data_IF_108200889273
#
_entry.id   IF_108200889273
#
_cell.length_a   1.000
_cell.length_b   1.000
_cell.length_c   1.000
_cell.angle_alpha   90.00
_cell.angle_beta   90.00
_cell.angle_gamma   90.00
#
_symmetry.space_group_name_H-M   'P 1'
#
loop_
_entity.id
_entity.type
_entity.pdbx_description
1 polymer ?
#
# COMPACT_ATOMS: atom_id res chain seq x y z
N UNK A 1 -11.55 8.10 -9.05
CA UNK A 1 -12.68 8.11 -8.60
C UNK A 1 -13.37 8.86 -7.01
N UNK A 2 -14.34 9.58 -6.83
CA UNK A 2 -13.91 10.19 -5.80
C UNK A 2 -13.82 9.32 -4.19
N UNK A 3 -13.10 9.75 -3.43
CA UNK A 3 -13.08 8.68 -1.94
C UNK A 3 -14.69 8.84 -1.45
N UNK A 4 -15.30 7.76 -1.24
CA UNK A 4 -16.64 7.70 -0.23
C UNK A 4 -16.60 8.65 0.85
N UNK A 5 -17.34 9.20 0.93
CA UNK A 5 -17.48 10.46 2.31
C UNK A 5 -17.53 9.63 3.86
N UNK A 6 -18.04 8.49 3.57
CA UNK A 6 -19.10 8.15 4.57
C UNK A 6 -17.60 7.09 5.37
N UNK A 7 -16.35 6.70 4.53
CA UNK A 7 -15.80 6.05 4.51
C UNK A 7 -14.54 6.88 5.79
N UNK A 8 -14.27 6.13 6.86
CA UNK A 8 -13.84 7.09 7.70
C UNK A 8 -11.78 7.18 7.67
N UNK A 9 -11.54 6.32 6.58
CA UNK A 9 -10.25 6.38 6.63
C UNK A 9 -10.14 7.44 5.11
N UNK A 10 -10.90 8.21 4.71
CA UNK A 10 -10.69 8.88 3.33
C UNK A 10 -9.83 9.33 3.57
N UNK A 11 -9.24 9.82 5.16
CA UNK A 11 -8.32 10.90 5.53
C UNK A 11 -7.04 10.37 5.68
N UNK A 12 -6.88 9.22 5.99
CA UNK A 12 -5.21 8.01 5.65
C UNK A 12 -5.18 7.97 4.32
N UNK A 13 -3.59 8.53 3.75
CA UNK A 13 -3.32 8.06 2.98
C UNK A 13 -2.12 6.83 2.60
N UNK A 14 -2.28 5.72 1.67
CA UNK A 14 -1.61 4.73 1.27
C UNK A 14 -0.57 4.85 0.57
N UNK A 15 0.00 4.29 0.95
CA UNK A 15 1.38 3.46 -0.14
C UNK A 15 0.41 2.93 -1.05
N UNK A 16 -0.38 1.64 -0.48
CA UNK A 16 -0.94 0.93 -1.79
C UNK A 16 -2.11 0.20 -0.86
N UNK A 17 -3.25 0.35 -1.70
CA UNK A 17 -4.56 -0.66 -0.98
C UNK A 17 -5.32 -1.04 -1.93
N UNK A 18 -5.52 -2.11 -0.98
CA UNK A 18 -5.89 -3.22 -1.93
C UNK A 18 -7.89 -3.57 -0.80
N UNK A 19 -9.23 -3.37 -1.04
CA UNK A 19 -9.96 -3.85 -0.84
C UNK A 19 -11.11 -4.36 -1.74
N UNK A 20 -12.02 -5.32 -1.20
CA UNK A 20 -13.09 -5.44 -2.65
C UNK A 20 -12.79 -6.39 -3.66
N UNK A 21 -11.38 -6.81 -3.84
CA UNK A 21 -10.16 -7.55 -4.86
C UNK A 21 -9.94 -6.60 -5.75
N UNK A 22 -10.05 -5.34 -5.71
CA UNK A 22 -9.16 -4.73 -6.06
C UNK A 22 -8.26 -3.43 -5.90
N UNK A 23 -7.55 -2.83 -6.17
CA UNK A 23 -6.87 -1.50 -6.22
C UNK A 23 -7.74 -0.46 -5.68
N UNK A 24 -7.53 0.25 -4.66
CA UNK A 24 -8.27 1.23 -4.87
C UNK A 24 -7.26 2.90 -4.75
N UNK A 25 -7.39 3.69 -6.03
CA UNK A 25 -6.44 4.50 -6.56
C UNK A 25 -6.46 6.22 -5.56
N UNK A 26 -7.60 6.12 -5.09
CA UNK A 26 -8.21 7.67 -4.65
C UNK A 26 -7.69 7.72 -3.31
N UNK A 27 -6.78 6.88 -2.84
CA UNK A 27 -6.79 7.15 -1.05
C UNK A 27 -4.93 6.67 -1.09
N UNK A 28 -4.43 7.00 -2.40
CA UNK A 28 -3.04 6.23 -1.98
C UNK A 28 -2.40 8.11 -2.01
N UNK A 29 -1.26 7.57 -1.82
CA UNK A 29 -0.39 9.06 -1.71
C UNK A 29 0.20 9.56 -2.98
N UNK A 30 0.11 10.53 -3.09
CA UNK A 30 0.52 11.17 -4.74
C UNK A 30 1.63 10.31 -5.82
N UNK A 31 2.73 10.26 -4.27
CA UNK A 31 4.04 10.16 -4.84
C UNK A 31 3.97 8.72 -5.34
N UNK A 32 3.49 7.38 -4.57
CA UNK A 32 3.59 6.41 -4.98
C UNK A 32 2.22 6.00 -6.13
N UNK A 33 1.59 6.81 -6.71
CA UNK A 33 0.30 6.32 -7.66
C UNK A 33 1.16 5.98 -8.67
N UNK A 34 0.71 4.49 -9.72
CA UNK A 34 1.16 4.21 -10.63
C UNK A 34 2.76 3.60 -10.54
N UNK A 35 3.18 3.55 -9.21
CA UNK A 35 5.01 2.97 -8.85
C UNK A 35 4.25 1.90 -7.80
N UNK A 36 3.48 1.63 -7.54
CA UNK A 36 3.07 0.23 -6.37
C UNK A 36 2.08 -0.78 -6.93
N UNK A 37 2.71 -2.41 -7.12
CA UNK A 37 1.92 -3.08 -7.19
C UNK A 37 1.83 -4.25 -6.11
N UNK A 38 1.01 -4.72 -6.31
CA UNK A 38 0.46 -6.39 -5.30
C UNK A 38 0.49 -7.81 -6.17
N UNK A 39 1.32 -8.14 -5.71
CA UNK A 39 0.94 -9.76 -6.52
C UNK A 39 -0.30 -10.42 -6.18
N UNK A 40 -1.35 -9.96 -6.18
CA UNK A 40 -2.29 -10.68 -6.24
C UNK A 40 -3.06 -12.29 -6.27
N UNK A 41 -2.40 -12.80 -6.91
CA UNK A 41 -2.21 -14.16 -7.18
C UNK A 41 -1.82 -14.71 -5.75
N UNK A 42 -1.03 -14.44 -5.63
CA UNK A 42 0.46 -15.04 -4.25
C UNK A 42 -0.36 -14.62 -2.75
N UNK A 43 -1.52 -13.65 -2.62
CA UNK A 43 -2.07 -13.30 -1.74
C UNK A 43 -2.96 -14.56 -1.24
N UNK A 44 -3.20 -15.46 -2.03
CA UNK A 44 -4.12 -16.88 -1.53
C UNK A 44 -3.05 -17.65 -0.88
N UNK A 45 -1.82 -17.75 -1.09
CA UNK A 45 -0.72 -17.95 -0.06
C UNK A 45 -0.59 -17.39 0.97
N UNK A 46 -1.27 -16.27 1.45
CA UNK A 46 -0.10 -15.36 2.19
C UNK A 46 0.29 -14.23 1.96
N UNK A 47 1.40 -14.31 0.69
CA UNK A 47 2.34 -13.57 -0.16
C UNK A 47 1.63 -12.09 -0.31
N UNK A 48 1.86 -11.10 0.93
CA UNK A 48 1.61 -9.78 0.67
C UNK A 48 2.52 -8.49 -0.11
N UNK A 49 3.95 -9.19 -0.34
CA UNK A 49 4.95 -7.99 -1.17
C UNK A 49 4.47 -7.74 -1.55
N UNK A 50 4.85 -6.35 -1.67
CA UNK A 50 4.46 -5.22 -2.15
C UNK A 50 6.01 -4.41 -3.02
N UNK A 51 5.62 -4.48 -4.66
CA UNK A 51 6.28 -3.92 -5.47
C UNK A 51 6.20 -2.34 -5.70
N UNK A 52 7.54 -1.56 -5.36
CA UNK A 52 7.44 -0.30 -5.63
C UNK A 52 8.83 -0.35 -7.01
N UNK A 53 8.22 0.90 -8.06
CA UNK A 53 8.77 0.53 -9.50
C UNK A 53 9.68 2.49 -9.10
N UNK A 54 10.97 2.66 -10.02
CA UNK A 54 10.97 3.56 -9.86
C UNK A 54 11.58 4.06 -8.72
N UNK A 55 11.99 3.37 -7.71
CA UNK A 55 12.31 3.90 -6.40
C UNK A 55 13.21 5.01 -6.61
N UNK A 56 13.31 6.46 -5.19
CA UNK A 56 14.06 6.97 -5.10
C UNK A 56 15.09 7.26 -3.77
N UNK A 57 15.55 7.75 -3.41
CA UNK A 57 16.04 7.97 -1.96
C UNK A 57 14.90 8.49 -0.99
N UNK A 58 13.66 9.02 -1.82
CA UNK A 58 12.44 9.86 -1.01
C UNK A 58 11.94 9.02 -0.49
N UNK A 59 11.60 7.61 -1.26
CA UNK A 59 11.04 6.06 -0.94
C UNK A 59 11.64 5.63 0.68
N UNK A 60 12.98 6.08 0.79
CA UNK A 60 13.26 5.42 2.27
C UNK A 60 12.77 6.02 3.60
N UNK A 61 12.88 5.18 4.29
CA UNK A 61 11.42 5.09 5.60
C UNK A 61 11.17 3.38 6.03
N UNK A 62 10.02 3.49 7.07
CA UNK A 62 9.67 2.88 7.66
C UNK A 62 7.83 2.92 6.84
N UNK A 63 7.66 1.33 6.47
CA UNK A 63 6.51 1.27 5.81
C UNK A 63 5.55 -0.20 6.67
N UNK A 64 4.28 0.12 6.88
CA UNK A 64 3.48 -0.79 7.75
C UNK A 64 2.42 -0.90 6.86
N UNK A 65 2.52 -2.46 6.92
CA UNK A 65 1.42 -3.53 6.35
C UNK A 65 0.34 -3.96 7.49
N UNK A 66 -0.75 -3.79 7.09
CA UNK A 66 -1.54 -3.87 8.07
C UNK A 66 -3.00 -4.35 7.26
N UNK A 67 -3.40 -5.29 8.24
CA UNK A 67 -4.73 -6.42 7.65
C UNK A 67 -5.46 -6.47 8.50
N UNK A 68 -7.02 -5.38 8.06
CA UNK A 68 -7.78 -5.07 9.68
C UNK A 68 -8.65 -6.45 9.49
N UNK A 69 -8.80 -7.38 8.63
CA UNK A 69 -9.36 -8.71 9.41
C UNK A 69 -8.96 -9.46 10.40
N UNK A 70 -7.91 -9.74 10.52
CA UNK A 70 -7.18 -10.10 11.48
C UNK A 70 -6.03 -9.28 12.10
N UNK A 71 -6.63 -8.38 12.92
CA UNK A 71 -5.84 -7.05 13.56
C UNK A 71 -4.20 -7.31 13.59
N UNK A 72 -3.55 -7.62 12.70
CA UNK A 72 -2.35 -7.77 12.58
C UNK A 72 -1.47 -6.77 12.04
N UNK A 73 -0.31 -6.55 11.79
CA UNK A 73 0.22 -5.79 11.11
C UNK A 73 2.31 -5.86 10.99
N UNK A 74 3.02 -5.52 10.05
CA UNK A 74 4.58 -5.70 9.71
C UNK A 74 4.76 -4.82 9.87
N UNK A 75 5.62 -4.31 10.17
CA UNK A 75 6.72 -3.03 9.89
C UNK A 75 8.54 -3.55 9.16
N UNK A 76 8.28 -2.77 8.14
CA UNK A 76 9.07 -3.07 7.05
C UNK A 76 10.29 -1.80 6.85
N UNK A 77 11.49 -2.10 7.41
CA UNK A 77 11.84 -0.92 6.96
C UNK A 77 13.07 -0.76 5.46
N UNK A 78 12.51 0.31 4.38
CA UNK A 78 13.15 0.29 2.94
C UNK A 78 13.89 1.35 3.06
N UNK A 79 15.81 0.87 2.96
CA UNK A 79 16.71 1.44 2.81
C UNK A 79 17.26 1.38 1.32
N UNK A 80 17.22 2.62 0.70
CA UNK A 80 17.72 3.04 -0.44
C UNK A 80 18.80 3.35 -0.70
N UNK A 81 20.17 2.30 -1.14
CA UNK A 81 21.36 2.80 -1.62
C UNK A 81 21.64 3.65 -2.43
N UNK A 82 22.86 4.76 -2.91
CA UNK A 82 23.28 5.60 -3.76
C UNK A 82 24.08 4.55 -4.86
#
# INVERSE_FOLDING_TARGET
LEPDPSDRLSRVGYVHLYRDKREVPDMKIPAYAQRTALFTDALKEGNMSLKIVNVTLADTGRYRCYVPKLDCYSIVELVVGE
#
